data_IF_687513336784
#
_entry.id   IF_687513336784
#
_cell.length_a   1.000
_cell.length_b   1.000
_cell.length_c   1.000
_cell.angle_alpha   90.00
_cell.angle_beta   90.00
_cell.angle_gamma   90.00
#
_symmetry.space_group_name_H-M   'P 1'
#
loop_
_entity.id
_entity.type
_entity.pdbx_description
1 polymer ?
#
# COMPACT_ATOMS: atom_id res chain seq x y z
N UNK A 1 27.22 -20.08 26.57
CA UNK A 1 27.42 -21.12 25.55
C UNK A 1 25.99 -20.73 24.70
N UNK A 2 25.02 -20.58 25.10
CA UNK A 2 23.66 -20.20 24.69
C UNK A 2 23.55 -19.13 23.68
N UNK A 3 24.09 -17.82 24.34
CA UNK A 3 23.96 -16.75 23.53
C UNK A 3 24.66 -16.65 21.73
N UNK A 4 26.05 -17.62 21.83
CA UNK A 4 26.38 -17.56 20.40
C UNK A 4 25.50 -18.32 19.42
N UNK A 5 25.03 -19.48 20.49
CA UNK A 5 24.43 -20.39 18.92
C UNK A 5 22.98 -19.61 18.54
N UNK A 6 22.56 -18.69 19.01
CA UNK A 6 21.19 -17.78 18.88
C UNK A 6 21.65 -17.06 17.93
N UNK A 7 23.13 -16.54 18.20
CA UNK A 7 23.59 -15.38 17.09
C UNK A 7 23.33 -16.11 15.69
N UNK A 8 24.21 -17.02 15.74
CA UNK A 8 24.77 -18.10 14.77
C UNK A 8 23.25 -18.76 13.74
N UNK A 9 22.25 -19.10 14.37
CA UNK A 9 20.57 -19.23 13.87
C UNK A 9 19.76 -17.83 13.37
N UNK A 10 20.09 -16.93 13.90
CA UNK A 10 19.64 -15.69 13.70
C UNK A 10 20.21 -14.97 12.15
N UNK A 11 21.72 -15.25 11.63
CA UNK A 11 22.36 -14.92 11.17
C UNK A 11 22.06 -16.02 9.79
N UNK A 12 21.44 -17.27 10.52
CA UNK A 12 21.05 -18.04 8.82
C UNK A 12 19.96 -17.97 8.82
N UNK A 13 19.23 -17.20 9.26
CA UNK A 13 17.66 -17.11 8.91
C UNK A 13 17.74 -15.46 7.71
N UNK A 14 18.66 -14.56 8.10
CA UNK A 14 18.52 -13.55 7.46
C UNK A 14 19.61 -13.61 6.32
N UNK A 15 20.32 -15.03 5.92
CA UNK A 15 20.97 -15.53 4.95
C UNK A 15 20.14 -16.04 3.76
N UNK A 16 19.40 -16.52 4.27
CA UNK A 16 18.01 -17.39 4.10
C UNK A 16 17.28 -16.36 3.13
N UNK A 17 16.86 -15.10 3.86
CA UNK A 17 16.18 -14.26 3.23
C UNK A 17 16.89 -13.44 2.25
N UNK A 18 18.33 -13.05 2.46
CA UNK A 18 18.74 -12.82 1.48
C UNK A 18 19.30 -13.35 -0.24
N UNK A 19 19.29 -14.95 0.23
CA UNK A 19 19.40 -15.72 -1.22
C UNK A 19 17.70 -15.59 -1.92
N UNK A 20 16.70 -15.21 -0.97
CA UNK A 20 15.00 -14.94 -1.92
C UNK A 20 14.43 -16.38 -1.46
N UNK A 21 15.26 -17.45 -0.31
CA UNK A 21 15.07 -18.98 -0.11
C UNK A 21 14.12 -18.75 0.97
N UNK A 22 13.63 -18.02 1.43
CA UNK A 22 12.60 -17.46 2.62
C UNK A 22 12.34 -16.00 2.33
N UNK A 23 10.41 -16.40 2.55
CA UNK A 23 9.87 -14.76 2.59
C UNK A 23 10.48 -14.09 4.02
N UNK A 24 10.80 -12.56 4.00
CA UNK A 24 10.81 -11.91 5.34
C UNK A 24 9.83 -11.90 6.50
N UNK A 25 8.58 -12.87 5.73
CA UNK A 25 7.78 -12.90 6.76
C UNK A 25 7.87 -14.56 7.56
N UNK A 26 8.40 -15.45 6.73
CA UNK A 26 8.66 -16.32 6.83
C UNK A 26 9.98 -16.47 8.15
N UNK A 27 11.04 -15.64 7.83
CA UNK A 27 11.91 -15.00 8.84
C UNK A 27 11.53 -14.89 10.15
N UNK A 28 10.39 -13.89 9.89
CA UNK A 28 9.97 -12.98 11.20
C UNK A 28 9.12 -14.49 12.38
N UNK A 29 8.57 -15.60 11.61
CA UNK A 29 7.90 -16.32 12.19
C UNK A 29 8.98 -17.63 12.69
N UNK A 30 10.34 -17.22 12.14
CA UNK A 30 11.39 -18.45 12.80
C UNK A 30 12.22 -17.56 13.87
N UNK A 31 12.19 -16.06 14.14
CA UNK A 31 12.81 -15.56 15.03
C UNK A 31 11.71 -15.64 16.29
N UNK A 32 10.28 -15.35 16.15
CA UNK A 32 9.37 -15.96 17.16
C UNK A 32 10.03 -16.94 17.73
N UNK A 33 9.40 -18.11 17.00
CA UNK A 33 10.18 -19.61 17.81
C UNK A 33 11.62 -19.51 18.10
N UNK A 34 12.91 -18.92 17.68
CA UNK A 34 13.83 -18.85 18.54
C UNK A 34 13.58 -18.09 19.40
N UNK A 35 13.23 -17.44 20.28
CA UNK A 35 12.75 -16.42 21.26
C UNK A 35 12.09 -17.22 22.33
N UNK A 36 11.01 -18.44 22.22
CA UNK A 36 10.51 -18.48 22.80
C UNK A 36 11.37 -20.11 23.54
N UNK A 37 11.39 -19.87 25.30
CA UNK A 37 12.34 -20.52 26.03
C UNK A 37 11.80 -21.94 25.70
N UNK A 38 12.48 -23.03 25.12
CA UNK A 38 12.24 -24.60 24.59
C UNK A 38 12.02 -25.23 26.62
N UNK A 39 10.88 -25.57 26.58
CA UNK A 39 10.77 -26.65 27.70
C UNK A 39 10.81 -27.53 27.75
N UNK A 40 12.23 -28.26 27.48
CA UNK A 40 12.92 -29.65 27.12
C UNK A 40 12.28 -29.85 28.45
N UNK A 41 10.83 -30.90 28.60
CA UNK A 41 10.68 -32.53 29.02
C UNK A 41 9.30 -33.33 28.56
N UNK A 42 9.97 -33.89 27.73
CA UNK A 42 9.16 -35.08 27.68
C UNK A 42 9.65 -35.91 26.47
N UNK A 43 10.32 -37.11 27.23
CA UNK A 43 10.82 -38.30 25.84
C UNK A 43 9.25 -39.25 25.23
N UNK A 44 9.98 -39.70 23.85
CA UNK A 44 8.34 -40.26 23.54
C UNK A 44 8.54 -41.91 23.89
N UNK A 45 7.51 -42.45 23.69
CA UNK A 45 6.84 -43.38 24.15
C UNK A 45 6.29 -44.14 22.61
N UNK A 46 6.68 -44.70 22.04
CA UNK A 46 5.96 -45.74 20.86
C UNK A 46 5.02 -46.49 21.10
N UNK A 47 3.69 -46.64 21.08
CA UNK A 47 2.57 -47.89 20.58
C UNK A 47 1.44 -48.07 20.00
N UNK A 48 1.81 -48.49 18.89
CA UNK A 48 0.62 -49.14 17.77
C UNK A 48 -1.21 -49.07 18.38
N UNK A 49 -1.53 -48.66 17.02
CA UNK A 49 -2.65 -48.60 16.64
C UNK A 49 -3.88 -49.55 17.47
N UNK A 50 -5.24 -49.46 17.05
CA UNK A 50 -6.22 -49.99 16.40
C UNK A 50 -7.30 -49.54 16.45
N UNK A 51 -8.38 -48.99 15.83
CA UNK A 51 -9.89 -49.17 15.01
C UNK A 51 -10.72 -48.69 16.30
N UNK A 52 -11.69 -47.60 15.44
CA UNK A 52 -13.17 -48.00 15.17
C UNK A 52 -13.97 -47.05 15.82
N UNK A 53 -14.63 -46.46 14.87
CA UNK A 53 -16.16 -46.09 14.86
C UNK A 53 -16.90 -45.56 16.04
N UNK A 54 -17.57 -44.65 15.59
CA UNK A 54 -18.85 -44.20 15.66
C UNK A 54 -19.60 -42.58 16.34
N UNK A 55 -19.91 -41.46 15.55
CA UNK A 55 -21.42 -40.85 16.01
C UNK A 55 -21.14 -40.31 17.29
N UNK A 56 -21.35 -38.27 17.32
CA UNK A 56 -22.68 -37.88 17.42
C UNK A 56 -22.29 -36.65 17.37
N UNK A 57 -23.12 -35.42 16.34
CA UNK A 57 -22.86 -34.41 17.56
C UNK A 57 -24.11 -34.46 18.40
N UNK A 58 -24.73 -33.46 18.44
CA UNK A 58 -25.47 -32.22 17.91
C UNK A 58 -25.56 -31.22 18.60
N UNK A 59 -25.86 -29.72 18.01
CA UNK A 59 -26.49 -28.91 18.66
C UNK A 59 -25.79 -27.54 19.35
N UNK A 60 -25.96 -26.86 18.29
CA UNK A 60 -26.72 -24.93 18.27
C UNK A 60 -27.05 -24.46 20.01
N UNK A 61 -26.31 -23.35 19.92
CA UNK A 61 -27.30 -22.33 21.05
C UNK A 61 -27.07 -20.33 20.26
N UNK A 62 -27.91 -20.43 19.84
CA UNK A 62 -28.12 -18.58 19.35
C UNK A 62 -28.17 -17.69 20.14
N UNK A 63 -27.61 -16.78 20.20
CA UNK A 63 -28.16 -15.45 20.98
C UNK A 63 -27.19 -14.27 20.28
N UNK A 64 -28.85 -13.68 20.06
CA UNK A 64 -28.96 -12.57 19.22
C UNK A 64 -29.08 -10.86 20.13
N UNK A 65 -28.64 -10.30 19.66
CA UNK A 65 -28.98 -8.74 19.49
C UNK A 65 -28.73 -7.96 21.38
N UNK A 66 -28.04 -7.01 20.95
CA UNK A 66 -28.78 -5.20 21.05
C UNK A 66 -27.83 -4.16 20.86
N UNK A 67 -27.80 -3.40 20.23
CA UNK A 67 -27.85 -2.07 19.84
C UNK A 67 -27.53 -0.81 20.81
N UNK A 68 -26.79 0.41 20.40
CA UNK A 68 -27.32 1.55 20.94
C UNK A 68 -26.94 2.13 22.39
N UNK A 69 -25.85 2.98 22.52
CA UNK A 69 -26.06 4.37 22.44
C UNK A 69 -24.90 5.22 22.57
N UNK A 70 -25.01 6.26 21.64
CA UNK A 70 -24.49 7.54 22.01
C UNK A 70 -24.34 8.26 23.34
N UNK A 71 -22.86 8.96 23.72
CA UNK A 71 -23.38 10.27 23.84
C UNK A 71 -21.42 11.23 24.44
N UNK A 72 -21.73 12.05 23.93
CA UNK A 72 -20.63 12.84 23.99
C UNK A 72 -20.15 13.47 25.96
N UNK A 73 -19.05 13.81 25.92
CA UNK A 73 -18.87 15.29 26.66
C UNK A 73 -17.24 15.35 27.07
N UNK A 74 -16.37 16.04 26.45
CA UNK A 74 -16.06 17.51 26.49
C UNK A 74 -15.13 17.21 28.24
N UNK A 75 -14.15 17.75 27.52
CA UNK A 75 -12.98 18.53 28.39
C UNK A 75 -12.32 18.10 29.97
N UNK A 76 -11.46 17.90 29.93
CA UNK A 76 -10.72 18.98 31.08
C UNK A 76 -8.62 18.76 30.95
N UNK A 77 -8.70 19.94 31.06
CA UNK A 77 -6.65 19.82 31.47
C UNK A 77 -6.52 19.18 32.35
N UNK A 78 -5.17 18.57 32.75
CA UNK A 78 -4.66 18.30 33.83
C UNK A 78 -3.09 17.52 33.61
N UNK A 79 -2.08 19.07 33.48
CA UNK A 79 -0.82 19.03 34.05
C UNK A 79 -0.48 17.86 35.03
N UNK A 80 0.10 16.61 34.53
CA UNK A 80 1.40 16.39 36.26
C UNK A 80 2.64 15.62 35.24
N UNK A 81 3.65 15.97 35.00
CA UNK A 81 4.91 15.28 35.43
C UNK A 81 5.72 13.98 35.09
N UNK A 82 6.57 14.21 34.16
CA UNK A 82 7.59 13.28 33.89
C UNK A 82 7.86 12.51 35.19
N UNK A 83 8.04 10.79 35.08
CA UNK A 83 9.06 10.22 35.57
C UNK A 83 8.25 8.75 35.24
N UNK A 84 8.72 7.59 34.78
CA UNK A 84 9.19 6.18 34.60
C UNK A 84 8.24 6.13 32.78
N UNK A 85 9.52 5.99 32.05
CA UNK A 85 9.04 5.71 30.70
C UNK A 85 10.16 4.83 30.11
N UNK A 86 10.44 3.65 31.00
CA UNK A 86 11.36 2.90 30.09
C UNK A 86 11.03 1.63 30.17
N UNK A 87 10.62 0.85 29.42
CA UNK A 87 10.13 -0.46 28.98
C UNK A 87 9.36 -1.18 28.39
N UNK A 88 8.08 -0.33 27.94
CA UNK A 88 6.53 -0.26 27.48
C UNK A 88 6.81 -0.18 25.84
N UNK A 89 7.66 0.34 25.03
CA UNK A 89 7.62 0.94 24.07
C UNK A 89 7.59 0.11 22.59
N UNK A 90 8.65 -0.87 22.79
CA UNK A 90 9.18 -1.67 21.94
C UNK A 90 7.84 -2.75 21.32
N UNK A 91 7.32 -3.23 22.37
CA UNK A 91 5.85 -3.94 21.88
C UNK A 91 4.62 -3.52 21.37
N UNK A 92 4.45 -2.21 22.25
CA UNK A 92 3.57 -1.29 21.15
C UNK A 92 3.33 -0.75 20.02
N UNK A 93 4.57 -0.43 20.28
CA UNK A 93 5.03 0.04 18.18
C UNK A 93 4.68 -1.45 17.33
N UNK A 94 5.64 -2.03 17.80
CA UNK A 94 5.47 -3.36 16.89
C UNK A 94 3.42 -3.71 16.51
N UNK A 95 3.11 -3.50 17.62
CA UNK A 95 1.57 -3.43 17.36
C UNK A 95 0.89 -3.19 16.69
N UNK A 96 0.97 -1.20 16.63
CA UNK A 96 0.47 -0.37 15.55
C UNK A 96 1.14 -0.70 14.43
N UNK A 97 2.47 -0.70 13.81
CA UNK A 97 2.47 -1.13 12.23
C UNK A 97 2.02 -2.78 11.89
N UNK A 98 2.00 -4.02 12.87
CA UNK A 98 1.51 -4.58 12.49
C UNK A 98 -0.24 -4.78 12.56
N UNK A 99 -0.94 -3.66 13.39
CA UNK A 99 -2.32 -3.37 13.04
C UNK A 99 -2.73 -2.41 11.55
N UNK A 100 -1.81 -1.62 11.56
CA UNK A 100 -1.54 -0.95 10.59
C UNK A 100 -1.47 -1.74 9.08
N UNK A 101 -0.53 -2.76 9.32
CA UNK A 101 -0.65 -3.49 7.76
C UNK A 101 -1.57 -4.68 8.12
N UNK A 102 -1.86 -5.27 9.00
CA UNK A 102 -2.96 -6.33 9.25
C UNK A 102 -4.74 -5.24 8.35
N UNK A 103 -4.82 -3.79 8.97
CA UNK A 103 -5.90 -3.20 8.71
C UNK A 103 -6.15 -2.75 7.18
N UNK A 104 -4.84 -2.64 7.03
CA UNK A 104 -4.62 -2.72 5.16
C UNK A 104 -4.50 -3.55 4.90
N UNK A 105 -4.14 -4.69 4.95
CA UNK A 105 -4.46 -6.47 4.28
C UNK A 105 -6.22 -6.57 4.66
N UNK A 106 -7.03 -6.56 5.51
CA UNK A 106 -7.85 -6.55 5.99
C UNK A 106 -9.08 -5.72 5.00
N UNK A 107 -8.45 -4.39 4.80
CA UNK A 107 -9.29 -2.89 4.17
C UNK A 107 -8.77 -4.14 2.61
N UNK A 108 -8.53 -4.41 1.91
CA UNK A 108 -7.66 -4.49 0.72
C UNK A 108 -8.96 -5.97 0.21
N UNK A 109 -8.58 -6.79 1.57
CA UNK A 109 -9.38 -8.04 1.55
C UNK A 109 -11.07 -7.78 1.85
N UNK A 110 -11.25 -6.86 2.40
CA UNK A 110 -12.58 -6.53 2.67
C UNK A 110 -12.96 -5.88 1.35
N UNK A 111 -12.58 -5.07 0.69
CA UNK A 111 -12.82 -4.35 -0.19
C UNK A 111 -13.42 -5.59 -1.34
N UNK A 112 -12.36 -6.40 -1.37
CA UNK A 112 -12.12 -7.64 -2.18
C UNK A 112 -13.33 -8.52 -2.31
N UNK A 113 -13.91 -8.77 -1.09
CA UNK A 113 -14.91 -9.48 -0.53
C UNK A 113 -16.56 -8.73 -0.85
N UNK A 114 -16.14 -7.27 -0.79
CA UNK A 114 -17.56 -7.12 -1.22
C UNK A 114 -18.20 -6.76 -2.83
N UNK A 115 -16.58 -6.45 -3.41
CA UNK A 115 -16.92 -6.59 -5.12
C UNK A 115 -17.33 -7.68 -5.29
N UNK A 116 -16.78 -8.96 -4.60
CA UNK A 116 -15.99 -10.01 -4.99
C UNK A 116 -16.68 -11.58 -4.97
N UNK A 117 -17.73 -11.49 -3.60
CA UNK A 117 -18.12 -12.54 -3.12
C UNK A 117 -18.61 -14.03 -3.29
N UNK A 118 -18.31 -14.02 -4.59
CA UNK A 118 -18.64 -15.24 -5.41
C UNK A 118 -17.49 -15.75 -6.18
N UNK A 119 -16.25 -16.02 -5.53
CA UNK A 119 -15.33 -16.76 -6.27
C UNK A 119 -14.73 -17.79 -4.80
N UNK A 120 -15.47 -18.64 -5.51
CA UNK A 120 -14.68 -20.05 -4.77
C UNK A 120 -13.43 -20.58 -6.24
N UNK A 121 -12.44 -21.43 -5.36
CA UNK A 121 -11.75 -21.82 -5.66
C UNK A 121 -10.87 -21.60 -7.38
N UNK A 122 -9.73 -20.81 -8.06
CA UNK A 122 -9.53 -20.88 -8.83
C UNK A 122 -7.81 -21.99 -8.69
N UNK A 123 -7.58 -22.56 -8.89
CA UNK A 123 -6.57 -23.52 -9.49
C UNK A 123 -5.63 -23.04 -10.22
N UNK A 124 -4.38 -22.36 -9.46
CA UNK A 124 -3.48 -21.01 -10.43
C UNK A 124 -2.29 -21.88 -10.89
N UNK A 125 -2.55 -23.13 -11.40
CA UNK A 125 -1.10 -23.93 -11.59
C UNK A 125 -1.54 -24.26 -13.37
N UNK A 126 -2.11 -23.75 -13.84
CA UNK A 126 -2.32 -24.09 -15.15
C UNK A 126 -2.48 -23.29 -16.40
N UNK A 127 -0.91 -22.79 -16.73
CA UNK A 127 -0.84 -22.34 -18.22
C UNK A 127 -1.12 -20.93 -18.84
N UNK A 128 -0.35 -20.02 -18.22
CA UNK A 128 0.03 -19.16 -19.03
C UNK A 128 0.33 -19.02 -20.51
N UNK A 129 -0.41 -19.47 -21.26
CA UNK A 129 -0.07 -19.15 -22.14
C UNK A 129 -0.93 -17.81 -22.87
N UNK A 130 0.15 -17.05 -23.01
CA UNK A 130 -0.42 -15.89 -23.85
C UNK A 130 -1.02 -15.83 -25.16
N UNK A 131 -2.04 -16.22 -25.26
CA UNK A 131 -2.60 -15.36 -26.61
C UNK A 131 -2.51 -14.18 -27.66
N UNK A 132 -1.61 -14.08 -28.39
CA UNK A 132 -1.34 -12.81 -28.88
C UNK A 132 -2.60 -12.05 -29.37
N UNK A 133 -3.79 -12.78 -30.08
CA UNK A 133 -4.92 -11.95 -30.08
C UNK A 133 -4.92 -11.87 -29.28
N UNK A 134 -5.91 -10.36 -29.97
CA UNK A 134 -7.25 -9.47 -29.41
C UNK A 134 -7.93 -8.89 -29.68
N UNK A 135 -9.44 -8.57 -29.65
CA UNK A 135 -10.18 -7.99 -30.08
C UNK A 135 -10.66 -6.84 -29.93
N UNK A 136 -10.74 -5.76 -30.57
CA UNK A 136 -10.56 -4.40 -30.21
C UNK A 136 -12.08 -3.16 -30.13
N UNK A 137 -13.00 -3.02 -29.19
CA UNK A 137 -13.97 -2.11 -29.23
C UNK A 137 -13.57 -0.73 -28.90
N UNK A 138 -14.28 -0.07 -29.25
CA UNK A 138 -14.21 1.55 -29.81
C UNK A 138 -15.73 1.80 -28.63
N UNK A 139 -15.61 2.95 -27.71
CA UNK A 139 -17.21 3.38 -27.31
C UNK A 139 -16.98 5.11 -26.86
N UNK A 140 -17.66 5.95 -27.93
CA UNK A 140 -17.58 7.17 -28.10
C UNK A 140 -18.98 7.35 -27.07
N UNK A 141 -18.42 8.20 -25.82
CA UNK A 141 -19.46 9.29 -25.05
C UNK A 141 -19.75 10.55 -25.64
N UNK A 142 -20.54 10.84 -26.41
CA UNK A 142 -21.21 12.16 -26.55
C UNK A 142 -20.77 13.19 -25.76
N UNK A 143 -21.03 14.68 -25.35
CA UNK A 143 -21.25 15.79 -24.70
C UNK A 143 -20.68 15.12 -23.00
N UNK A 144 -19.56 14.67 -23.20
CA UNK A 144 -18.71 14.49 -21.94
C UNK A 144 -18.75 15.37 -20.76
N UNK A 145 -19.72 15.67 -20.27
CA UNK A 145 -20.24 16.81 -18.76
C UNK A 145 -19.57 16.42 -17.39
N UNK A 146 -19.78 15.27 -17.57
CA UNK A 146 -19.22 14.51 -15.54
C UNK A 146 -17.70 15.02 -15.33
N UNK A 147 -18.07 15.23 -14.40
CA UNK A 147 -16.96 15.75 -13.02
C UNK A 147 -16.18 14.42 -12.50
N UNK A 148 -16.95 13.40 -12.58
CA UNK A 148 -16.68 12.37 -12.12
C UNK A 148 -16.27 11.17 -13.11
N UNK A 149 -15.20 10.53 -12.25
CA UNK A 149 -15.08 9.03 -12.89
C UNK A 149 -15.27 8.14 -12.06
N UNK A 150 -15.26 6.74 -12.40
CA UNK A 150 -16.19 5.62 -11.24
C UNK A 150 -15.30 4.70 -12.03
N UNK A 151 -14.45 3.75 -12.32
CA UNK A 151 -13.54 2.44 -13.14
C UNK A 151 -13.46 1.38 -12.14
N UNK A 152 -14.37 0.28 -12.35
CA UNK A 152 -14.19 -1.15 -11.85
C UNK A 152 -14.00 -1.80 -12.88
N UNK A 153 -12.90 -2.68 -13.13
CA UNK A 153 -12.51 -3.43 -14.21
C UNK A 153 -11.25 -4.39 -13.28
N UNK A 154 -11.77 -5.77 -12.99
CA UNK A 154 -10.93 -6.45 -12.04
C UNK A 154 -9.55 -7.39 -13.24
N UNK A 155 -9.97 -7.21 -14.20
CA UNK A 155 -8.19 -7.61 -15.18
C UNK A 155 -8.04 -6.92 -16.41
N UNK A 156 -6.88 -5.98 -16.38
CA UNK A 156 -6.67 -5.25 -17.53
C UNK A 156 -5.68 -3.74 -17.26
N UNK A 157 -5.28 -3.30 -18.16
CA UNK A 157 -4.70 -2.27 -17.41
C UNK A 157 -5.26 -1.13 -17.82
N UNK A 158 -5.51 -0.15 -17.14
CA UNK A 158 -6.27 1.02 -17.33
C UNK A 158 -5.37 2.52 -17.39
N UNK A 159 -5.22 3.18 -18.56
CA UNK A 159 -4.81 4.33 -18.63
C UNK A 159 -6.02 5.35 -19.37
N UNK A 160 -6.35 6.47 -18.37
CA UNK A 160 -6.96 7.69 -18.43
C UNK A 160 -5.70 9.11 -18.79
N UNK A 161 -6.00 9.06 -20.07
CA UNK A 161 -5.56 10.22 -21.21
C UNK A 161 -6.29 12.04 -21.03
N UNK A 162 -6.57 12.72 -20.91
CA UNK A 162 -6.93 13.80 -20.92
C UNK A 162 -6.56 14.42 -22.85
N UNK A 163 -7.45 14.89 -23.14
CA UNK A 163 -7.31 15.44 -24.27
C UNK A 163 -8.21 16.73 -24.60
N UNK A 164 -8.08 17.61 -26.12
CA UNK A 164 -8.72 18.61 -25.80
C UNK A 164 -9.93 18.39 -26.97
N UNK A 165 -10.67 17.02 -26.71
CA UNK A 165 -11.92 16.71 -27.05
C UNK A 165 -12.60 16.94 -26.27
N UNK A 166 -14.04 17.32 -26.84
CA UNK A 166 -15.23 17.87 -25.45
C UNK A 166 -16.16 16.31 -25.63
N UNK A 167 -15.89 15.05 -26.46
CA UNK A 167 -16.23 14.17 -25.90
C UNK A 167 -15.27 12.99 -25.34
N UNK A 168 -15.25 11.97 -24.56
CA UNK A 168 -14.84 10.66 -24.10
C UNK A 168 -15.31 9.87 -24.95
N UNK A 169 -13.75 9.21 -25.34
CA UNK A 169 -13.68 8.14 -25.90
C UNK A 169 -12.83 6.77 -24.92
N UNK A 170 -13.61 5.95 -25.33
CA UNK A 170 -12.86 4.59 -24.75
C UNK A 170 -12.38 3.00 -25.59
N UNK A 171 -10.71 3.02 -25.98
CA UNK A 171 -10.74 2.07 -26.43
C UNK A 171 -10.17 0.41 -25.71
N UNK A 172 -11.35 -0.14 -26.10
CA UNK A 172 -10.66 -1.72 -25.04
C UNK A 172 -10.24 -2.75 -26.12
N UNK A 173 -9.31 -3.04 -25.40
CA UNK A 173 -8.41 -4.35 -25.97
C UNK A 173 -8.81 -5.50 -24.96
N UNK A 174 -9.66 -6.23 -25.69
CA UNK A 174 -10.17 -7.48 -24.81
C UNK A 174 -9.65 -8.67 -25.24
N UNK A 175 -9.07 -9.58 -24.16
CA UNK A 175 -8.49 -10.82 -24.38
C UNK A 175 -9.22 -12.06 -23.59
N UNK A 176 -9.02 -13.12 -23.63
CA UNK A 176 -9.75 -13.86 -22.65
C UNK A 176 -8.54 -14.20 -21.45
N UNK A 177 -9.14 -14.44 -20.12
CA UNK A 177 -8.27 -14.50 -19.17
C UNK A 177 -7.74 -16.15 -19.05
N UNK A 178 -8.32 -16.77 -19.79
CA UNK A 178 -7.87 -18.38 -20.19
C UNK A 178 -8.38 -18.80 -21.30
N UNK A 179 -7.23 -19.86 -22.19
CA UNK A 179 -7.49 -20.51 -23.21
C UNK A 179 -7.24 -19.17 -24.01
N UNK A 180 -8.35 -19.56 -25.12
CA UNK A 180 -7.91 -19.09 -26.58
C UNK A 180 -9.04 -18.03 -27.54
N UNK A 181 -8.70 -17.29 -27.71
CA UNK A 181 -10.07 -16.42 -28.60
C UNK A 181 -11.24 -16.84 -28.99
N UNK A 182 -12.00 -16.39 -28.56
CA UNK A 182 -13.46 -17.37 -29.34
C UNK A 182 -14.44 -16.36 -29.89
N UNK A 183 -15.15 -16.67 -31.03
CA UNK A 183 -15.98 -15.82 -31.56
C UNK A 183 -17.29 -15.27 -30.67
N UNK A 184 -17.41 -15.36 -29.65
CA UNK A 184 -18.12 -14.93 -28.35
C UNK A 184 -17.43 -14.05 -27.83
N UNK A 185 -16.44 -13.80 -28.04
CA UNK A 185 -15.91 -12.81 -26.87
C UNK A 185 -16.77 -11.37 -26.49
N UNK A 186 -16.77 -11.22 -27.80
CA UNK A 186 -17.62 -9.30 -28.04
C UNK A 186 -19.24 -9.86 -27.26
N UNK A 187 -19.16 -10.51 -27.36
CA UNK A 187 -20.72 -10.97 -26.54
C UNK A 187 -20.90 -11.45 -25.23
N UNK A 188 -19.41 -11.79 -24.77
CA UNK A 188 -19.49 -12.12 -23.37
C UNK A 188 -18.99 -10.52 -22.84
N UNK A 189 -18.47 -9.54 -23.92
CA UNK A 189 -17.83 -8.32 -23.28
C UNK A 189 -19.30 -7.61 -23.54
N UNK A 190 -20.03 -7.16 -24.43
CA UNK A 190 -20.99 -6.87 -24.68
C UNK A 190 -22.45 -6.99 -22.96
N UNK A 191 -22.20 -8.21 -23.15
CA UNK A 191 -22.92 -8.82 -21.31
C UNK A 191 -22.45 -8.61 -20.28
N UNK A 192 -20.90 -8.43 -20.17
CA UNK A 192 -20.38 -8.23 -19.03
C UNK A 192 -20.31 -7.01 -18.85
N UNK A 193 -19.69 -6.09 -19.75
CA UNK A 193 -19.35 -5.19 -19.38
C UNK A 193 -20.22 -3.55 -19.88
N UNK A 194 -20.00 -2.66 -18.57
CA UNK A 194 -20.90 -1.41 -18.78
C UNK A 194 -20.09 -0.38 -18.66
N UNK A 195 -19.90 0.38 -19.99
CA UNK A 195 -19.86 1.68 -19.68
C UNK A 195 -20.53 3.45 -20.13
N UNK A 196 -20.53 4.00 -19.08
CA UNK A 196 -21.85 5.19 -19.57
C UNK A 196 -21.27 6.31 -18.70
N UNK A 197 -21.83 7.49 -19.05
CA UNK A 197 -22.11 8.94 -18.16
C UNK A 197 -23.28 9.17 -17.70
N UNK A 198 -23.54 9.22 -16.68
CA UNK A 198 -25.07 8.85 -15.45
C UNK A 198 -24.67 10.08 -14.76
N UNK A 199 -25.56 11.14 -14.44
CA UNK A 199 -25.60 11.86 -13.18
C UNK A 199 -24.03 12.51 -12.64
N UNK A 200 -23.50 12.72 -13.62
CA UNK A 200 -22.49 13.64 -13.46
C UNK A 200 -21.14 12.34 -13.37
N UNK A 201 -21.17 11.57 -13.82
CA UNK A 201 -20.66 10.80 -13.29
C UNK A 201 -19.68 9.38 -14.79
N UNK A 202 -18.90 9.17 -15.37
CA UNK A 202 -18.52 8.63 -15.95
C UNK A 202 -18.39 7.24 -15.37
N UNK A 203 -19.26 6.04 -15.45
CA UNK A 203 -18.52 4.86 -15.06
C UNK A 203 -18.39 3.69 -16.23
N UNK A 204 -17.40 3.06 -15.55
CA UNK A 204 -17.11 1.85 -16.57
C UNK A 204 -17.16 0.65 -15.24
N UNK A 205 -17.83 -0.31 -15.78
CA UNK A 205 -17.69 -1.93 -14.40
C UNK A 205 -17.67 -3.22 -15.62
N UNK A 206 -16.73 -3.63 -15.33
CA UNK A 206 -16.73 -5.28 -15.75
C UNK A 206 -17.28 -6.27 -15.01
N UNK A 207 -18.15 -6.63 -15.12
CA UNK A 207 -18.49 -7.62 -14.08
C UNK A 207 -18.38 -9.20 -14.44
N UNK A 208 -17.12 -9.35 -15.80
CA UNK A 208 -16.79 -10.72 -16.29
C UNK A 208 -15.30 -10.49 -15.89
N UNK A 209 -15.14 -11.96 -15.11
CA UNK A 209 -13.61 -12.16 -14.60
C UNK A 209 -13.13 -13.27 -15.88
N UNK A 210 -13.35 -13.58 -16.93
CA UNK A 210 -13.48 -14.15 -18.13
C UNK A 210 -12.37 -13.44 -19.31
N UNK A 211 -12.24 -12.18 -18.91
CA UNK A 211 -11.98 -11.22 -20.16
C UNK A 211 -10.81 -10.32 -19.07
N UNK A 212 -10.02 -10.15 -20.06
CA UNK A 212 -8.38 -9.59 -19.58
C UNK A 212 -8.91 -8.20 -21.11
N UNK A 213 -9.58 -6.41 -19.71
CA UNK A 213 -9.70 -5.73 -20.82
C UNK A 213 -8.86 -4.65 -20.66
N UNK A 214 -7.67 -4.34 -21.22
CA UNK A 214 -6.92 -3.06 -21.44
C UNK A 214 -7.72 -1.69 -21.97
N UNK A 215 -7.75 -0.77 -20.75
CA UNK A 215 -8.74 0.13 -21.21
C UNK A 215 -7.96 1.43 -21.26
N UNK A 216 -8.27 2.17 -22.48
CA UNK A 216 -7.51 3.76 -22.91
C UNK A 216 -8.58 4.53 -22.92
N UNK A 217 -8.55 5.31 -22.12
CA UNK A 217 -10.03 6.52 -21.71
C UNK A 217 -9.27 7.37 -21.97
N UNK A 218 -9.84 7.97 -22.97
CA UNK A 218 -9.50 9.44 -23.45
C UNK A 218 -10.60 10.12 -22.85
N UNK A 219 -10.64 11.59 -21.87
CA UNK A 219 -11.56 12.06 -21.60
C UNK A 219 -11.24 13.93 -22.01
N UNK A 220 -12.20 14.41 -21.93
CA UNK A 220 -11.73 16.16 -21.51
C UNK A 220 -10.56 16.37 -20.71
N UNK A 221 -9.84 16.85 -21.24
CA UNK A 221 -8.55 18.22 -20.55
C UNK A 221 -9.16 19.35 -19.39
N UNK A 222 -9.97 18.73 -18.10
CA UNK A 222 -10.60 19.87 -17.25
C UNK A 222 -9.92 19.15 -15.92
N UNK A 223 -10.47 19.99 -15.09
CA UNK A 223 -10.25 19.57 -13.52
C UNK A 223 -11.71 18.56 -13.16
N UNK A 224 -11.16 17.30 -12.45
CA UNK A 224 -12.07 16.73 -12.13
C UNK A 224 -12.11 16.41 -10.91
N UNK A 225 -13.82 16.11 -9.99
CA UNK A 225 -13.62 16.04 -8.68
C UNK A 225 -13.85 15.07 -8.00
N UNK A 226 -14.05 13.51 -8.47
CA UNK A 226 -13.42 12.42 -8.01
C UNK A 226 -13.20 11.37 -8.99
N UNK A 227 -12.26 10.56 -8.62
CA UNK A 227 -11.64 9.63 -9.70
C UNK A 227 -11.24 8.10 -8.73
N UNK A 228 -12.09 7.30 -9.45
CA UNK A 228 -12.17 6.22 -8.32
C UNK A 228 -11.59 5.17 -9.47
N UNK A 229 -10.62 4.35 -8.99
CA UNK A 229 -10.53 2.77 -9.43
C UNK A 229 -9.88 2.00 -8.73
N UNK A 230 -10.86 1.13 -8.99
CA UNK A 230 -10.16 -0.28 -8.46
C UNK A 230 -10.14 -1.57 -9.39
N UNK A 231 -9.20 -2.03 -9.10
CA UNK A 231 -8.63 -3.18 -10.10
C UNK A 231 -8.39 -4.79 -9.25
N UNK A 232 -8.42 -6.02 -9.64
CA UNK A 232 -7.40 -7.18 -9.39
C UNK A 232 -6.34 -7.30 -10.07
N UNK A 233 -6.17 -7.16 -11.39
CA UNK A 233 -5.56 -7.71 -11.95
C UNK A 233 -5.11 -6.32 -12.64
N UNK A 234 -4.34 -5.72 -12.52
CA UNK A 234 -3.49 -4.92 -13.55
C UNK A 234 -3.31 -2.94 -12.98
N UNK A 235 -2.59 -2.71 -14.40
CA UNK A 235 -1.51 -1.12 -13.76
C UNK A 235 -2.68 0.13 -13.50
N UNK A 236 -2.74 0.99 -13.00
CA UNK A 236 -3.67 2.28 -13.40
C UNK A 236 -2.16 3.89 -13.69
N UNK A 237 -2.94 4.07 -15.01
CA UNK A 237 -1.78 4.93 -15.62
C UNK A 237 -2.78 6.46 -15.87
N UNK A 238 -1.55 7.36 -15.21
CA UNK A 238 -2.52 8.98 -16.06
C UNK A 238 -1.26 10.10 -15.59
N UNK A 239 -1.63 11.10 -16.75
CA UNK A 239 -0.57 11.81 -16.62
C UNK A 239 -1.34 13.51 -17.51
N UNK A 240 -0.92 14.27 -17.10
CA UNK A 240 -0.96 15.88 -17.25
C UNK A 240 -2.57 16.11 -16.39
N UNK A 241 -3.15 16.09 -16.19
CA UNK A 241 -4.30 16.06 -15.17
C UNK A 241 -4.54 16.43 -13.42
N UNK A 242 -5.62 17.78 -13.47
CA UNK A 242 -6.12 17.85 -11.98
C UNK A 242 -7.20 17.31 -11.54
N UNK A 243 -7.21 16.57 -9.88
CA UNK A 243 -8.01 16.36 -9.66
C UNK A 243 -8.31 16.51 -8.62
N UNK A 244 -9.63 16.81 -7.89
CA UNK A 244 -9.75 17.15 -6.54
C UNK A 244 -9.30 15.76 -5.44
N UNK A 245 -10.07 14.96 -5.72
CA UNK A 245 -9.73 13.69 -4.77
C UNK A 245 -9.86 12.15 -5.92
N UNK A 246 -8.17 11.68 -5.35
CA UNK A 246 -7.87 10.27 -6.03
C UNK A 246 -8.28 9.06 -5.79
N UNK A 247 -8.30 7.91 -5.47
CA UNK A 247 -8.69 6.90 -5.21
C UNK A 247 -8.05 5.91 -6.15
N UNK A 248 -7.41 5.18 -6.20
CA UNK A 248 -6.58 4.03 -7.10
C UNK A 248 -6.35 2.96 -5.67
N UNK A 249 -7.43 2.04 -6.23
CA UNK A 249 -6.78 0.57 -5.60
C UNK A 249 -6.46 -0.40 -6.66
N UNK A 250 -5.81 -1.34 -6.26
CA UNK A 250 -5.53 -2.84 -7.29
C UNK A 250 -4.52 -4.04 -5.98
N UNK A 251 -4.81 -4.91 -6.52
CA UNK A 251 -3.87 -5.87 -5.60
C UNK A 251 -2.64 -6.17 -6.77
N UNK A 252 -2.78 -6.67 -7.94
CA UNK A 252 -1.94 -6.78 -8.58
C UNK A 252 -1.69 -6.26 -9.86
N UNK A 253 -0.53 -5.00 -9.73
CA UNK A 253 -0.22 -4.17 -10.80
C UNK A 253 0.40 -2.72 -9.98
N UNK A 254 1.01 -2.07 -11.12
CA UNK A 254 2.16 -0.58 -10.56
C UNK A 254 0.03 0.39 -10.87
N UNK A 255 0.88 1.44 -10.23
CA UNK A 255 0.39 2.46 -10.18
C UNK A 255 1.31 3.92 -10.20
N UNK A 256 0.86 4.63 -11.39
CA UNK A 256 1.88 5.47 -12.07
C UNK A 256 1.20 6.90 -12.33
N UNK A 257 1.61 7.68 -11.84
CA UNK A 257 1.00 9.58 -12.06
C UNK A 257 2.50 10.34 -12.54
N UNK A 258 2.03 10.95 -13.29
CA UNK A 258 3.05 11.84 -14.18
C UNK A 258 2.18 13.67 -14.00
N UNK A 259 3.35 14.34 -13.91
CA UNK A 259 2.26 15.28 -13.92
C UNK A 259 0.54 15.62 -13.21
N UNK A 260 0.43 15.13 -12.13
CA UNK A 260 -0.68 15.32 -11.55
C UNK A 260 -0.83 16.31 -10.26
N UNK A 261 -1.66 16.90 -10.51
CA UNK A 261 -2.60 17.91 -9.67
C UNK A 261 -3.74 17.05 -8.63
N UNK A 262 -3.53 17.67 -7.29
CA UNK A 262 -5.17 16.82 -6.18
C UNK A 262 -4.81 18.01 -5.06
N UNK A 263 -6.10 17.42 -4.38
CA UNK A 263 -6.04 17.74 -3.02
C UNK A 263 -5.66 16.51 -2.37
N UNK A 264 -6.11 15.55 -2.00
CA UNK A 264 -5.91 14.59 -1.75
C UNK A 264 -5.70 13.50 -2.48
N UNK A 265 -4.81 12.59 -2.52
CA UNK A 265 -4.73 11.15 -3.19
C UNK A 265 -4.42 9.90 -2.45
N UNK A 266 -5.02 8.69 -2.36
CA UNK A 266 -5.35 7.73 -1.64
C UNK A 266 -4.75 6.76 -2.68
N UNK A 267 -3.53 5.82 -2.83
CA UNK A 267 -3.20 5.13 -3.93
C UNK A 267 -2.32 3.81 -3.45
N UNK A 268 -3.01 2.39 -3.41
CA UNK A 268 -3.30 1.11 -2.66
C UNK A 268 -2.77 -0.24 -3.57
N UNK A 269 -1.59 -0.56 -3.26
CA UNK A 269 -1.64 -2.03 -4.35
C UNK A 269 -1.02 -2.84 -3.13
N UNK A 270 -1.00 -3.97 -3.57
CA UNK A 270 -0.71 -5.29 -2.63
C UNK A 270 0.77 -5.66 -3.45
N UNK A 271 0.82 -5.87 -4.85
CA UNK A 271 1.75 -6.37 -5.74
C UNK A 271 2.07 -5.03 -6.50
N UNK A 272 2.56 -4.60 -6.55
CA UNK A 272 3.20 -3.92 -7.64
C UNK A 272 3.85 -2.31 -7.15
N UNK A 273 4.58 -1.84 -8.12
CA UNK A 273 5.00 -0.19 -7.53
C UNK A 273 4.21 0.98 -7.82
N UNK A 274 4.81 2.20 -6.87
CA UNK A 274 3.17 3.13 -7.00
C UNK A 274 4.32 4.41 -7.41
N UNK A 275 4.83 4.92 -8.31
CA UNK A 275 5.85 5.89 -8.82
C UNK A 275 4.77 7.17 -9.77
N UNK A 276 4.78 8.42 -8.10
CA UNK A 276 4.38 9.67 -8.53
C UNK A 276 5.45 10.51 -8.87
N UNK A 277 5.32 10.66 -9.68
CA UNK A 277 6.46 12.06 -10.52
C UNK A 277 5.83 13.21 -10.95
N UNK A 278 6.52 14.59 -10.41
CA UNK A 278 6.19 15.72 -10.76
C UNK A 278 4.59 16.07 -10.41
N UNK A 279 4.36 15.23 -9.54
CA UNK A 279 2.40 15.48 -8.75
C UNK A 279 3.10 16.77 -7.93
N UNK A 280 1.61 17.58 -7.76
CA UNK A 280 1.24 18.44 -6.59
C UNK A 280 -0.05 18.24 -5.73
N UNK A 281 -0.08 18.36 -4.58
CA UNK A 281 -1.21 18.21 -3.50
C UNK A 281 -0.96 18.18 -2.43
N UNK A 282 -2.05 18.45 -1.97
CA UNK A 282 -1.90 18.71 -0.17
C UNK A 282 -1.61 17.15 0.55
N UNK A 283 -2.57 16.35 0.43
CA UNK A 283 -2.78 14.99 0.77
C UNK A 283 -2.17 13.87 -0.01
N UNK A 284 -1.25 13.24 -0.03
CA UNK A 284 -0.92 11.58 -0.38
C UNK A 284 -0.95 10.76 1.00
N UNK A 285 -1.54 9.42 0.41
CA UNK A 285 -1.79 8.31 1.44
C UNK A 285 -0.73 7.42 0.22
N UNK A 286 0.37 7.18 0.48
CA UNK A 286 0.44 5.76 -0.59
C UNK A 286 0.96 4.58 0.09
N UNK A 287 0.52 3.27 -0.27
CA UNK A 287 0.79 2.13 0.40
C UNK A 287 0.68 0.99 -0.75
N UNK A 288 2.04 -0.05 -0.34
CA UNK A 288 2.34 -0.95 -1.09
C UNK A 288 2.50 -2.61 0.03
N UNK A 289 2.53 -3.26 -0.27
CA UNK A 289 2.70 -4.76 0.29
C UNK A 289 3.98 -5.65 -0.13
N UNK A 290 4.08 -5.38 -1.34
CA UNK A 290 5.02 -5.92 -2.38
C UNK A 290 5.36 -4.89 -3.63
N UNK A 291 6.30 -3.74 -3.53
CA UNK A 291 6.69 -2.80 -4.28
C UNK A 291 7.46 -2.07 -4.06
N UNK A 292 8.35 -0.93 -4.80
CA UNK A 292 8.53 -0.12 -4.54
C UNK A 292 7.47 1.06 -5.05
N UNK A 293 7.69 2.27 -3.33
CA UNK A 293 7.36 3.92 -3.70
C UNK A 293 8.08 4.45 -4.10
N UNK A 294 7.98 5.49 -4.83
CA UNK A 294 8.55 6.77 -5.38
C UNK A 294 7.99 7.64 -5.30
N UNK A 295 8.13 8.62 -4.98
CA UNK A 295 7.62 10.13 -4.59
C UNK A 295 7.88 11.38 -4.76
N UNK A 296 8.18 12.29 -6.29
CA UNK A 296 9.15 13.25 -6.58
C UNK A 296 7.64 14.49 -7.22
N UNK A 297 7.70 15.38 -6.33
CA UNK A 297 6.74 16.58 -6.32
C UNK A 297 6.16 17.54 -5.27
N UNK A 298 5.49 18.61 -5.29
CA UNK A 298 5.40 19.56 -3.90
C UNK A 298 3.75 18.95 -3.64
N UNK A 299 4.56 18.22 -2.48
CA UNK A 299 3.14 17.17 -1.72
C UNK A 299 3.01 18.08 -0.34
N UNK A 300 2.47 18.64 0.26
CA UNK A 300 2.23 19.33 1.49
C UNK A 300 2.06 18.20 2.87
N UNK A 301 1.52 17.48 2.98
CA UNK A 301 1.03 15.76 3.79
C UNK A 301 1.45 14.65 2.89
N UNK A 302 2.30 13.96 3.55
CA UNK A 302 2.51 12.57 2.67
C UNK A 302 2.77 11.86 3.79
N UNK A 303 2.44 10.63 3.72
CA UNK A 303 2.44 9.36 3.97
C UNK A 303 2.16 8.08 3.31
N UNK A 304 3.92 7.50 3.47
CA UNK A 304 4.11 6.25 2.37
C UNK A 304 4.87 5.10 2.39
N UNK A 305 3.73 3.88 2.81
CA UNK A 305 4.24 2.60 3.34
C UNK A 305 4.57 1.56 2.83
N UNK A 306 5.37 0.73 2.89
CA UNK A 306 5.68 -0.38 1.98
C UNK A 306 5.84 -1.49 3.20
N UNK A 307 5.74 -2.81 2.86
CA UNK A 307 6.21 -3.48 3.44
C UNK A 307 7.03 -4.27 3.38
N UNK A 308 7.57 -4.60 1.58
CA UNK A 308 8.58 -5.07 1.01
C UNK A 308 9.20 -4.20 -0.15
N UNK A 309 9.84 -3.24 0.06
CA UNK A 309 10.10 -2.46 -0.65
C UNK A 309 10.71 -0.96 0.01
N UNK A 310 11.53 -0.26 -1.30
CA UNK A 310 12.10 0.63 -1.25
C UNK A 310 11.28 1.90 -1.24
N UNK A 311 10.87 3.14 0.04
CA UNK A 311 10.52 4.16 -0.10
C UNK A 311 11.38 5.02 -0.29
N UNK A 312 11.47 6.08 -1.48
CA UNK A 312 12.01 6.90 -1.83
C UNK A 312 11.30 8.20 -2.02
N UNK A 313 11.04 9.50 -1.12
CA UNK A 313 10.14 10.76 -1.00
C UNK A 313 11.21 11.78 -1.38
N UNK A 314 11.11 12.26 -2.33
CA UNK A 314 11.65 13.65 -3.10
C UNK A 314 10.30 14.94 -3.16
N UNK A 315 10.32 15.70 -1.74
CA UNK A 315 9.10 16.73 -1.83
C UNK A 315 10.40 18.21 -1.82
N UNK A 316 9.64 18.68 -3.13
CA UNK A 316 9.85 20.27 -3.46
C UNK A 316 9.84 21.25 -3.73
N UNK A 317 9.00 20.95 -2.32
CA UNK A 317 8.23 22.31 -1.17
C UNK A 317 8.47 22.63 -0.48
N UNK A 318 8.73 23.97 0.08
CA UNK A 318 8.66 24.88 1.43
C UNK A 318 7.78 24.65 2.04
N UNK A 319 6.56 24.48 1.40
CA UNK A 319 4.83 24.50 1.84
C UNK A 319 4.65 23.03 2.53
N UNK A 320 5.71 22.08 2.32
CA UNK A 320 5.64 20.83 3.52
C UNK A 320 5.53 20.75 4.83
N UNK A 321 4.46 20.20 5.29
CA UNK A 321 3.94 20.24 6.76
C UNK A 321 4.73 18.97 7.20
N UNK A 322 4.15 17.34 6.82
CA UNK A 322 4.30 16.33 7.20
C UNK A 322 5.00 15.52 6.21
N UNK A 323 6.08 14.25 6.76
CA UNK A 323 6.42 13.43 5.24
C UNK A 323 7.01 12.46 6.51
N UNK A 324 6.04 11.62 6.29
CA UNK A 324 6.09 10.23 6.78
C UNK A 324 6.66 9.04 5.69
N UNK A 325 7.79 8.36 5.94
CA UNK A 325 7.98 7.28 4.41
C UNK A 325 8.95 5.80 5.90
N UNK A 326 7.87 5.05 5.13
CA UNK A 326 8.24 4.03 6.10
C UNK A 326 8.15 2.63 5.77
N UNK A 327 9.48 1.52 5.52
CA UNK A 327 8.98 0.31 5.25
C UNK A 327 9.49 -0.81 6.24
N UNK A 328 8.82 -1.83 6.00
CA UNK A 328 9.86 -3.12 7.01
C UNK A 328 10.78 -3.71 6.13
N UNK A 329 10.98 -4.23 5.37
CA UNK A 329 12.03 -4.49 4.47
C UNK A 329 12.56 -3.57 3.41
N UNK A 330 13.93 -2.99 3.22
CA UNK A 330 14.26 -2.07 2.50
C UNK A 330 14.81 -0.67 2.85
N UNK A 331 15.08 0.34 2.45
CA UNK A 331 15.69 1.61 2.51
C UNK A 331 14.53 2.51 2.05
N UNK A 332 14.48 3.33 3.14
CA UNK A 332 13.62 4.66 3.01
C UNK A 332 14.84 5.50 3.04
N UNK A 333 14.23 6.71 1.84
CA UNK A 333 15.32 7.61 1.41
C UNK A 333 14.42 9.43 1.28
N UNK A 334 14.85 9.92 1.99
CA UNK A 334 13.58 11.40 2.14
C UNK A 334 14.60 12.37 1.80
N UNK A 335 14.52 12.82 0.56
CA UNK A 335 14.88 14.21 -0.43
C UNK A 335 14.21 15.57 0.23
N UNK A 336 14.74 16.20 0.84
CA UNK A 336 13.73 17.92 1.65
C UNK A 336 14.41 18.87 0.95
N UNK A 337 13.88 20.21 1.20
CA UNK A 337 14.73 21.54 1.23
C UNK A 337 15.33 21.99 1.98
N UNK A 338 16.23 22.30 1.68
CA UNK A 338 17.19 23.27 2.38
C UNK A 338 16.60 23.94 3.22
N UNK A 339 15.52 25.22 2.56
CA UNK A 339 15.39 26.44 3.00
C UNK A 339 13.98 26.42 3.81
N UNK A 340 13.69 25.16 5.04
CA UNK A 340 12.83 24.86 6.16
C UNK A 340 13.38 24.67 7.48
N UNK A 341 12.02 25.23 8.36
CA UNK A 341 12.66 24.69 9.56
C UNK A 341 12.16 23.00 9.56
N UNK A 342 13.08 22.17 10.38
CA UNK A 342 13.02 20.65 10.38
C UNK A 342 12.61 20.48 11.88
N UNK A 343 11.99 19.33 12.04
CA UNK A 343 12.00 18.41 12.68
C UNK A 343 11.78 17.18 12.75
N UNK A 344 12.62 15.84 12.67
CA UNK A 344 12.76 14.84 12.23
C UNK A 344 12.97 13.75 13.47
N UNK A 345 12.69 12.58 13.11
CA UNK A 345 13.15 11.35 13.45
C UNK A 345 13.26 10.27 12.63
N UNK A 346 14.47 9.61 12.94
CA UNK A 346 14.56 8.53 11.71
C UNK A 346 14.99 7.26 12.64
N UNK A 347 14.49 6.01 12.30
CA UNK A 347 15.16 5.11 12.82
C UNK A 347 14.96 3.94 12.08
N UNK A 348 16.20 2.69 12.36
CA UNK A 348 15.94 1.50 11.69
C UNK A 348 17.03 0.66 12.74
N UNK A 349 15.90 -0.56 12.47
CA UNK A 349 16.37 -1.25 13.72
C UNK A 349 17.76 -2.28 13.41
N UNK A 350 17.11 -2.82 12.28
CA UNK A 350 18.62 -3.83 11.92
C UNK A 350 19.65 -3.12 10.50
N UNK A 351 19.99 -1.91 10.62
CA UNK A 351 20.68 -0.87 9.60
C UNK A 351 21.25 0.14 10.14
N UNK A 352 21.29 0.95 8.78
CA UNK A 352 21.87 2.46 8.74
C UNK A 352 21.28 3.43 9.16
N UNK A 353 21.19 4.21 9.66
CA UNK A 353 20.70 5.84 9.75
C UNK A 353 21.95 6.75 9.07
N UNK A 354 21.72 7.15 8.14
CA UNK A 354 22.52 8.12 7.65
C UNK A 354 21.52 9.44 7.26
N UNK A 355 21.80 10.95 8.69
CA UNK A 355 21.19 11.81 8.45
C UNK A 355 22.17 12.84 7.72
N UNK A 356 22.39 13.30 6.82
CA UNK A 356 23.08 14.38 5.87
C UNK A 356 22.47 15.81 5.84
N UNK A 357 22.37 16.11 6.68
CA UNK A 357 22.16 17.80 6.83
C UNK A 357 23.11 18.37 7.63
N UNK A 358 23.89 19.30 6.85
CA UNK A 358 24.85 19.74 7.51
C UNK A 358 24.68 20.78 8.55
N UNK A 359 23.74 21.23 8.68
CA UNK A 359 23.11 22.54 9.13
C UNK A 359 22.12 22.20 10.39
N UNK A 360 22.10 21.10 11.19
CA UNK A 360 21.26 21.11 11.88
C UNK A 360 21.77 20.34 13.27
N UNK A 361 20.83 20.34 14.58
CA UNK A 361 21.00 19.90 15.47
C UNK A 361 20.78 18.96 16.22
N UNK A 362 21.01 17.84 16.00
CA UNK A 362 21.13 16.51 16.75
C UNK A 362 20.56 16.53 17.86
N UNK A 363 19.91 15.52 18.43
CA UNK A 363 19.07 15.84 19.77
C UNK A 363 19.65 14.55 20.02
N UNK A 364 18.96 13.81 20.54
CA UNK A 364 18.90 11.89 20.78
C UNK A 364 20.04 11.30 19.72
N UNK A 365 20.93 10.88 19.84
CA UNK A 365 21.75 9.82 18.88
C UNK A 365 21.70 8.39 19.87
N UNK A 366 20.67 7.52 19.34
CA UNK A 366 20.68 5.60 19.85
C UNK A 366 21.34 5.34 18.78
N UNK A 367 22.14 4.72 19.54
CA UNK A 367 23.20 3.39 18.36
C UNK A 367 23.31 2.56 19.90
N UNK A 368 22.14 1.71 19.07
CA UNK A 368 21.90 0.51 19.77
C UNK A 368 22.42 -0.59 19.15
N UNK A 369 22.61 -2.31 19.20
CA UNK A 369 23.22 -3.05 18.67
C UNK A 369 21.97 -3.08 17.99
N UNK A 370 20.62 -3.02 18.29
CA UNK A 370 19.13 -3.85 17.72
C UNK A 370 18.36 -2.32 16.94
N UNK A 371 18.86 -1.32 17.53
CA UNK A 371 17.88 0.23 16.97
C UNK A 371 18.62 1.28 16.64
N UNK A 372 18.78 2.27 15.89
CA UNK A 372 19.42 3.82 15.34
C UNK A 372 18.60 4.53 15.49
N UNK A 373 18.66 5.32 16.23
CA UNK A 373 17.87 6.59 16.03
C UNK A 373 18.10 7.34 16.22
N UNK A 374 17.75 8.61 15.29
CA UNK A 374 18.34 9.91 15.34
C UNK A 374 17.36 10.72 15.15
N UNK A 375 17.31 12.08 16.33
CA UNK A 375 16.32 13.09 15.91
C UNK A 375 16.92 14.20 15.83
N UNK A 376 16.57 15.18 14.94
CA UNK A 376 17.35 16.09 14.40
C UNK A 376 16.50 17.53 14.44
N UNK A 377 16.79 18.84 14.52
CA UNK A 377 15.92 20.14 14.56
C UNK A 377 16.47 21.15 13.82
N UNK A 378 16.18 22.19 13.12
CA UNK A 378 17.13 22.83 12.48
C UNK A 378 15.74 24.33 12.44
N UNK A 379 16.18 25.24 13.20
CA UNK A 379 15.14 26.47 12.64
C UNK A 379 15.71 27.76 11.94
N UNK A 380 14.94 27.77 10.93
CA UNK A 380 14.80 29.16 9.93
C UNK A 380 13.67 30.23 10.41
N UNK A 381 13.89 31.78 10.82
CA UNK A 381 12.97 32.44 11.09
C UNK A 381 11.59 32.43 9.85
N UNK A 382 10.92 33.07 10.64
CA UNK A 382 9.49 32.94 9.25
C UNK A 382 9.69 32.27 8.17
N UNK A 383 10.16 30.64 8.71
CA UNK A 383 9.57 29.50 7.88
C UNK A 383 8.89 28.44 8.53
N UNK A 384 7.71 28.19 7.68
CA UNK A 384 7.18 26.39 8.35
C UNK A 384 7.97 25.08 8.76
N UNK A 385 7.65 24.90 9.97
CA UNK A 385 8.32 23.75 10.41
C UNK A 385 8.10 22.26 9.66
N UNK A 386 8.76 22.00 9.10
CA UNK A 386 8.53 20.16 8.15
C UNK A 386 9.06 19.28 9.27
N UNK A 387 7.73 18.62 9.51
CA UNK A 387 7.98 16.90 10.01
C UNK A 387 8.60 16.09 9.21
N UNK A 388 9.64 15.05 9.59
CA UNK A 388 10.46 14.46 8.87
C UNK A 388 10.32 12.73 9.53
N UNK A 389 9.55 11.67 9.56
CA UNK A 389 9.49 10.41 9.99
C UNK A 389 10.16 9.73 8.98
N UNK A 390 10.98 8.69 9.42
CA UNK A 390 11.47 8.35 8.66
C UNK A 390 12.11 6.43 9.34
N UNK A 391 11.24 5.42 8.77
CA UNK A 391 11.39 4.24 9.40
C UNK A 391 11.64 3.15 8.30
N UNK A 392 12.42 2.25 9.34
CA UNK A 392 12.44 0.92 8.32
C UNK A 392 12.95 -0.24 9.41
N UNK A 393 12.44 -1.20 9.55
CA UNK A 393 13.40 -2.70 10.54
C UNK A 393 14.57 -3.49 9.71
N UNK A 394 14.85 -3.53 8.55
CA UNK A 394 15.65 -3.97 7.93
C UNK A 394 16.07 -3.45 6.60
N UNK A 395 16.83 -2.40 7.02
CA UNK A 395 17.05 -1.68 5.88
C UNK A 395 17.93 -0.48 6.20
N UNK A 396 18.38 0.58 5.41
CA UNK A 396 18.73 2.36 5.29
C UNK A 396 17.86 3.04 5.34
N UNK A 397 17.77 4.34 6.50
CA UNK A 397 17.15 5.38 6.63
C UNK A 397 18.11 6.20 6.30
N UNK A 398 17.81 6.80 4.87
CA UNK A 398 18.88 8.36 4.50
C UNK A 398 18.41 9.60 4.43
N UNK A 399 18.48 10.43 4.88
CA UNK A 399 18.03 11.57 4.98
C UNK A 399 19.08 12.44 4.72
N UNK A 400 18.34 13.54 3.05
CA UNK A 400 19.56 14.65 2.59
C UNK A 400 18.27 15.72 2.33
N UNK A 401 18.82 17.30 1.71
CA UNK A 401 18.92 18.07 1.22
C UNK A 401 18.34 17.44 -0.45
N UNK A 402 17.34 18.27 -1.22
CA UNK A 402 16.96 17.85 -2.77
C UNK A 402 18.09 18.59 -3.53
N UNK A 403 18.44 18.52 -4.26
CA UNK A 403 19.19 19.53 -5.09
C UNK A 403 18.82 20.43 -6.20
#
# INVERSE_FOLDING_TARGET
>A
MEGVIMQDERKRILDLVEKGTITAQEAIVLFEKLEQPSNMNQQPNENKATTDSSKTAPQKEYFENESEKEKMASDQYGEQTNEQRQSGNEDEFFEEIRKDFTQFGTKLVNLMNTTFSKVKEFDFDKGFMSSSASEEKIEELQNATFSNISIDIPNGNIELIPTNEESAKIVYRIRPTIGKMSDDILKEFNQGVVSKADDDTLRIVSATKKLRLDATIYIPAKKYDFVTIRQFNGGFKTANIDIEQIKVKTMNGGIDFKNVGFYQLEAETANGAIDLRDVKGKKAEVETVNGRIYVDGKIEELDAKSANGHVVVTTRTEKAKNIRAQTIAGAVEIYIPNNTSLQGEVTSNLGKVDVRLPDIQRQNEQNQFLQKSVQFSKVIEDTQTLLVEGETKTGSVIVRYNL
#
